data_IF_071267183083
#
_entry.id   IF_071267183083
#
_cell.length_a   1.000
_cell.length_b   1.000
_cell.length_c   1.000
_cell.angle_alpha   90.00
_cell.angle_beta   90.00
_cell.angle_gamma   90.00
#
_symmetry.space_group_name_H-M   'P 1'
#
loop_
_entity.id
_entity.type
_entity.pdbx_description
1 polymer ?
#
# COMPACT_ATOMS: atom_id res chain seq x y z
N UNK A 1 9.36 -1.91 -30.33
CA UNK A 1 9.15 -1.45 -29.15
C UNK A 1 7.57 -1.51 -29.40
N UNK A 2 6.75 -2.42 -28.72
CA UNK A 2 5.21 -2.47 -28.80
C UNK A 2 4.68 -1.23 -27.84
N UNK A 3 3.84 -0.76 -28.83
CA UNK A 3 3.17 0.41 -28.28
C UNK A 3 2.35 -0.38 -27.30
N UNK A 4 2.57 0.52 -26.15
CA UNK A 4 1.50 -0.55 -24.58
C UNK A 4 0.44 0.86 -25.11
N UNK A 5 -0.79 -0.11 -25.95
CA UNK A 5 -1.88 0.64 -25.70
C UNK A 5 -2.52 1.24 -24.20
N UNK A 6 -2.41 2.63 -24.38
CA UNK A 6 -2.34 3.33 -23.66
C UNK A 6 -4.31 3.40 -23.01
N UNK A 7 -4.49 2.27 -22.68
CA UNK A 7 -5.88 2.01 -21.76
C UNK A 7 -6.66 3.26 -21.50
N UNK A 8 -7.35 4.26 -21.81
CA UNK A 8 -8.28 4.66 -21.14
C UNK A 8 -9.54 4.52 -20.69
N UNK A 9 -9.92 4.53 -19.39
CA UNK A 9 -11.29 4.44 -19.02
C UNK A 9 -12.08 5.77 -18.75
N UNK A 10 -13.46 5.43 -19.51
CA UNK A 10 -14.23 6.62 -18.96
C UNK A 10 -14.67 6.35 -17.47
N UNK A 11 -15.50 7.11 -17.27
CA UNK A 11 -16.13 7.52 -15.32
C UNK A 11 -16.49 6.32 -15.20
N UNK A 12 -17.63 6.07 -15.72
CA UNK A 12 -18.80 5.25 -15.91
C UNK A 12 -17.93 3.54 -15.88
N UNK A 13 -17.22 3.46 -16.85
CA UNK A 13 -16.04 2.12 -16.97
C UNK A 13 -15.46 2.35 -15.45
N UNK A 14 -14.68 3.17 -15.15
CA UNK A 14 -13.82 3.20 -14.08
C UNK A 14 -15.13 2.42 -12.79
N UNK A 15 -15.84 3.44 -12.51
CA UNK A 15 -16.85 3.19 -11.76
C UNK A 15 -17.87 1.46 -11.41
N UNK A 16 -17.80 0.92 -12.87
CA UNK A 16 -18.21 -0.37 -12.91
C UNK A 16 -17.34 -1.07 -12.93
N UNK A 17 -15.78 -0.79 -12.75
CA UNK A 17 -14.84 -1.42 -12.68
C UNK A 17 -14.55 -1.83 -10.76
N UNK A 18 -14.77 -0.59 -10.37
CA UNK A 18 -14.54 -0.51 -8.66
C UNK A 18 -15.76 -1.21 -7.88
N UNK A 19 -17.04 -1.24 -8.79
CA UNK A 19 -17.91 -2.09 -8.26
C UNK A 19 -18.01 -3.78 -7.75
N UNK A 20 -16.95 -4.62 -9.65
CA UNK A 20 -16.79 -5.71 -9.71
C UNK A 20 -15.80 -6.28 -9.56
N UNK A 21 -14.82 -6.10 -9.99
CA UNK A 21 -13.06 -6.81 -10.03
C UNK A 21 -12.62 -6.11 -9.14
N UNK A 22 -12.74 -5.00 -8.76
CA UNK A 22 -12.21 -4.35 -7.33
C UNK A 22 -12.86 -3.78 -6.15
N UNK A 23 -13.63 -4.09 -6.20
CA UNK A 23 -15.02 -3.87 -5.40
C UNK A 23 -14.29 -3.86 -3.66
N UNK A 24 -13.35 -4.41 -3.38
CA UNK A 24 -13.30 -3.75 -1.85
C UNK A 24 -11.93 -3.09 -1.79
N UNK A 25 -11.55 -2.53 -2.93
CA UNK A 25 -10.37 -1.54 -2.46
C UNK A 25 -10.82 -0.30 -2.29
N UNK A 26 -10.07 0.63 -1.14
CA UNK A 26 -10.11 2.56 -1.20
C UNK A 26 -9.36 3.03 -2.64
N UNK A 27 -9.60 3.87 -1.77
CA UNK A 27 -9.06 5.11 -3.33
C UNK A 27 -7.92 4.64 -4.07
N UNK A 28 -6.68 5.10 -3.18
CA UNK A 28 -5.62 4.92 -3.56
C UNK A 28 -5.31 2.90 -4.07
N UNK A 29 -5.56 2.14 -3.57
CA UNK A 29 -5.51 1.01 -3.81
C UNK A 29 -6.26 0.95 -5.35
N UNK A 30 -7.43 1.72 -5.56
CA UNK A 30 -8.24 1.00 -6.95
C UNK A 30 -7.20 1.95 -7.69
N UNK A 31 -7.00 3.44 -7.81
CA UNK A 31 -6.01 3.70 -8.54
C UNK A 31 -4.80 3.22 -8.85
N UNK A 32 -4.27 2.60 -8.00
CA UNK A 32 -3.30 1.57 -8.13
C UNK A 32 -3.50 0.76 -8.76
N UNK A 33 -4.73 -0.49 -8.88
CA UNK A 33 -4.72 -0.80 -9.73
C UNK A 33 -5.30 -0.55 -10.90
N UNK A 34 -5.74 0.32 -11.21
CA UNK A 34 -5.90 0.95 -12.56
C UNK A 34 -4.65 1.37 -13.27
N UNK A 35 -3.20 1.69 -12.83
CA UNK A 35 -2.38 2.14 -13.53
C UNK A 35 -1.69 1.10 -14.20
N UNK A 36 -1.77 -0.22 -12.77
CA UNK A 36 -1.71 -1.64 -13.28
C UNK A 36 -2.15 -1.93 -14.32
N UNK A 37 -3.45 -1.77 -14.58
CA UNK A 37 -4.26 -2.93 -15.67
C UNK A 37 -3.60 -1.85 -17.10
N UNK A 38 -3.35 -0.59 -17.11
CA UNK A 38 -2.44 -0.11 -18.16
C UNK A 38 -1.43 0.22 -18.29
N UNK A 39 -0.17 -0.37 -17.48
CA UNK A 39 1.05 -0.67 -17.13
C UNK A 39 1.53 -1.72 -18.09
N UNK A 40 0.19 -2.64 -17.81
CA UNK A 40 0.79 -4.08 -18.06
C UNK A 40 -0.44 -4.30 -19.38
N UNK A 41 -0.96 -3.40 -19.70
CA UNK A 41 -1.63 -3.75 -21.21
C UNK A 41 -3.23 -4.44 -20.57
N UNK A 42 -3.52 -5.12 -19.53
CA UNK A 42 -4.16 -5.98 -19.31
C UNK A 42 -5.62 -5.71 -18.90
N UNK A 43 -7.00 -6.33 -19.22
CA UNK A 43 -8.16 -5.70 -19.41
C UNK A 43 -9.26 -6.38 -18.01
N UNK A 44 -9.64 -5.65 -17.34
CA UNK A 44 -10.21 -6.15 -16.01
C UNK A 44 -12.07 -6.27 -16.47
N UNK A 45 -12.37 -5.62 -17.89
CA UNK A 45 -13.80 -6.17 -18.39
C UNK A 45 -13.83 -7.33 -18.97
N UNK A 46 -12.38 -8.18 -19.40
CA UNK A 46 -12.42 -9.48 -20.13
C UNK A 46 -11.70 -10.15 -19.10
N UNK A 47 -11.74 -9.95 -17.64
CA UNK A 47 -11.17 -10.56 -16.38
C UNK A 47 -9.77 -11.13 -16.45
N UNK A 48 -8.92 -10.68 -17.26
CA UNK A 48 -7.54 -10.65 -17.58
C UNK A 48 -6.71 -10.49 -16.05
N UNK A 49 -7.29 -9.35 -14.86
CA UNK A 49 -6.60 -9.19 -14.27
C UNK A 49 -8.01 -8.54 -13.06
N UNK A 50 -7.52 -8.98 -11.98
CA UNK A 50 -8.60 -8.36 -10.67
C UNK A 50 -7.68 -7.89 -9.36
N UNK A 51 -8.55 -7.33 -8.37
CA UNK A 51 -7.98 -6.56 -7.01
C UNK A 51 -8.43 -7.32 -6.06
N UNK A 52 -8.19 -8.09 -5.55
CA UNK A 52 -8.22 -8.67 -4.14
C UNK A 52 -7.78 -8.12 -2.95
N UNK A 53 -8.77 -7.63 -1.62
CA UNK A 53 -8.45 -7.12 -0.76
C UNK A 53 -8.72 -7.81 0.63
N UNK A 54 -7.52 -8.03 1.60
CA UNK A 54 -7.34 -8.89 2.70
C UNK A 54 -7.27 -8.16 3.56
N UNK A 55 -7.94 -8.74 4.88
CA UNK A 55 -7.90 -7.28 6.01
C UNK A 55 -8.60 -6.41 5.71
N UNK A 56 -9.76 -6.16 4.94
CA UNK A 56 -10.62 -4.78 4.59
C UNK A 56 -11.19 -4.38 5.87
N UNK A 57 -10.62 -4.52 6.81
CA UNK A 57 -11.52 -4.20 8.03
C UNK A 57 -10.33 -3.89 9.28
N UNK A 58 -8.84 -3.88 8.89
CA UNK A 58 -8.10 -4.20 9.79
C UNK A 58 -6.77 -3.15 8.85
N UNK A 59 -6.75 -1.90 9.20
CA UNK A 59 -5.55 -0.72 8.20
C UNK A 59 -4.23 -1.60 8.48
N UNK A 60 -3.97 -1.56 9.63
CA UNK A 60 -2.67 -2.13 10.54
C UNK A 60 -2.50 -3.46 9.55
N UNK A 61 -3.11 -4.28 9.12
CA UNK A 61 -2.60 -5.77 8.02
C UNK A 61 -3.72 -5.48 6.71
N UNK A 62 -4.24 -4.65 6.29
CA UNK A 62 -4.90 -4.24 5.51
C UNK A 62 -4.16 -4.15 4.06
N UNK A 63 -4.06 -5.44 2.78
CA UNK A 63 -3.62 -6.10 2.13
C UNK A 63 -4.44 -5.98 0.46
N UNK A 64 -3.88 -4.89 -0.48
CA UNK A 64 -4.48 -5.47 -1.69
C UNK A 64 -3.59 -6.36 -2.57
N UNK A 65 -3.78 -7.30 -3.19
CA UNK A 65 -3.00 -8.45 -4.08
C UNK A 65 -3.84 -8.03 -5.53
N UNK A 66 -3.01 -8.24 -6.21
CA UNK A 66 -3.55 -7.71 -7.77
C UNK A 66 -3.36 -9.28 -8.16
N UNK A 67 -4.11 -9.63 -9.27
CA UNK A 67 -4.18 -10.98 -9.18
C UNK A 67 -4.24 -11.22 -11.13
N UNK A 68 -4.00 -11.86 -11.59
CA UNK A 68 -4.07 -11.68 -12.94
C UNK A 68 -4.08 -13.30 -13.39
N UNK A 69 -5.38 -13.11 -14.41
CA UNK A 69 -5.77 -14.85 -14.58
C UNK A 69 -4.71 -15.56 -15.79
N UNK A 70 -5.30 -16.79 -15.90
CA UNK A 70 -4.43 -17.58 -16.99
C UNK A 70 -4.78 -16.64 -18.13
N UNK A 71 -6.22 -16.32 -18.64
CA UNK A 71 -6.15 -14.94 -20.10
C UNK A 71 -5.59 -14.07 -20.24
N UNK A 72 -5.30 -13.33 -19.03
CA UNK A 72 -4.30 -12.39 -18.65
C UNK A 72 -2.77 -13.12 -19.78
N UNK A 73 -2.30 -13.70 -18.46
CA UNK A 73 -0.85 -14.51 -19.44
C UNK A 73 -1.13 -15.06 -20.74
N UNK A 74 -1.64 -15.63 -21.01
CA UNK A 74 -2.05 -15.99 -22.22
C UNK A 74 -1.93 -14.76 -23.53
N UNK A 75 -2.78 -13.82 -22.78
CA UNK A 75 -3.15 -12.20 -23.66
C UNK A 75 -1.29 -12.13 -23.84
N UNK A 76 -1.19 -12.37 -23.27
CA UNK A 76 -0.01 -11.23 -22.92
C UNK A 76 1.74 -11.81 -23.73
N UNK A 77 1.31 -13.10 -23.85
CA UNK A 77 2.22 -14.10 -24.18
C UNK A 77 1.45 -14.13 -25.91
N UNK A 78 0.55 -14.19 -26.39
CA UNK A 78 0.08 -14.00 -27.61
C UNK A 78 0.28 -12.42 -28.28
N UNK A 79 0.73 -11.27 -27.52
CA UNK A 79 0.90 -9.85 -27.99
C UNK A 79 2.26 -10.08 -28.33
N UNK A 80 2.44 -10.87 -27.61
CA UNK A 80 4.44 -10.84 -27.95
C UNK A 80 5.14 -11.59 -29.74
N UNK A 81 3.36 -12.19 -29.96
CA UNK A 81 3.45 -12.48 -31.42
C UNK A 81 4.25 -14.09 -31.89
N UNK A 82 4.96 -14.37 -30.51
CA UNK A 82 6.24 -15.29 -30.98
C UNK A 82 5.38 -16.77 -29.84
N UNK A 83 4.24 -16.77 -29.44
CA UNK A 83 2.97 -17.84 -28.64
C UNK A 83 2.33 -18.14 -29.72
N UNK A 84 2.47 -19.93 -29.51
CA UNK A 84 1.14 -21.07 -29.60
C UNK A 84 0.72 -21.98 -28.65
N UNK A 85 -0.26 -22.48 -27.99
CA UNK A 85 -0.42 -23.67 -27.62
C UNK A 85 -0.12 -24.66 -28.09
N UNK A 86 0.10 -25.77 -27.31
CA UNK A 86 0.63 -27.25 -27.86
C UNK A 86 -0.69 -27.69 -28.20
N UNK A 87 -0.87 -28.60 -29.58
CA UNK A 87 -1.90 -29.32 -29.84
C UNK A 87 -1.96 -30.38 -28.67
N UNK A 88 -1.47 -30.71 -27.54
CA UNK A 88 -1.51 -31.92 -26.63
C UNK A 88 -2.23 -31.56 -25.50
N UNK A 89 -2.81 -32.70 -24.79
CA UNK A 89 -3.24 -32.56 -23.85
C UNK A 89 -2.88 -32.23 -22.34
N UNK A 90 -2.87 -31.74 -20.91
CA UNK A 90 -2.10 -31.46 -20.42
C UNK A 90 -2.23 -32.84 -20.02
N UNK A 91 -0.72 -33.10 -19.51
CA UNK A 91 -0.24 -34.56 -18.84
C UNK A 91 -0.81 -34.32 -17.23
N UNK A 92 -1.58 -35.35 -16.67
CA UNK A 92 -1.79 -35.80 -15.69
C UNK A 92 -0.79 -37.07 -14.91
N UNK A 93 -0.25 -36.86 -13.77
CA UNK A 93 0.03 -37.90 -13.37
C UNK A 93 -0.58 -37.75 -12.22
N UNK A 94 -1.09 -39.39 -11.60
CA UNK A 94 -2.06 -39.74 -10.66
C UNK A 94 -1.54 -40.89 -9.48
N UNK A 95 -1.59 -41.22 -8.54
CA UNK A 95 -1.55 -42.09 -8.34
C UNK A 95 -2.59 -42.22 -6.91
N UNK A 96 -3.49 -43.67 -7.15
CA UNK A 96 -4.24 -43.98 -6.67
C UNK A 96 -4.61 -44.09 -5.14
N UNK A 97 -3.02 -44.27 -4.62
CA UNK A 97 -3.00 -44.55 -3.11
C UNK A 97 -2.56 -42.84 -2.34
N UNK A 98 -2.63 -42.14 -3.19
CA UNK A 98 -3.06 -40.82 -2.93
C UNK A 98 -4.13 -39.81 -3.03
N UNK A 99 -5.51 -41.16 -3.04
CA UNK A 99 -6.97 -40.66 -2.88
C UNK A 99 -7.05 -40.18 -1.81
N UNK A 100 -7.53 -39.41 -1.72
CA UNK A 100 -8.25 -38.60 -0.08
C UNK A 100 -9.56 -37.95 -0.53
N UNK A 101 -10.55 -38.08 -0.14
CA UNK A 101 -11.45 -36.88 -0.34
C UNK A 101 -11.58 -35.49 0.21
N UNK A 102 -11.14 -35.44 1.20
CA UNK A 102 -10.52 -34.16 2.00
C UNK A 102 -9.33 -33.19 1.13
N UNK A 103 -8.14 -34.17 1.13
CA UNK A 103 -7.01 -33.60 0.47
C UNK A 103 -6.41 -33.45 -0.96
N UNK A 104 -6.95 -34.78 -1.30
CA UNK A 104 -6.44 -35.13 -2.75
C UNK A 104 -7.57 -36.02 -3.69
N UNK A 105 -8.81 -35.67 -4.16
CA UNK A 105 -10.04 -36.10 -4.53
C UNK A 105 -9.52 -37.06 -5.59
N UNK A 106 -8.77 -36.78 -6.31
CA UNK A 106 -8.00 -37.78 -7.72
C UNK A 106 -7.33 -38.27 -7.52
N UNK A 107 -6.13 -37.93 -6.33
CA UNK A 107 -4.73 -38.29 -6.43
C UNK A 107 -3.42 -38.05 -7.37
N UNK A 108 -3.95 -36.79 -7.62
CA UNK A 108 -3.36 -36.05 -8.70
C UNK A 108 -1.99 -36.05 -7.79
N UNK A 109 -0.80 -36.35 -8.67
CA UNK A 109 0.87 -35.87 -8.33
C UNK A 109 1.56 -34.51 -8.83
N UNK A 110 1.05 -34.67 -10.02
CA UNK A 110 1.51 -33.73 -11.01
C UNK A 110 0.74 -33.50 -12.26
N UNK A 111 0.68 -32.27 -12.81
CA UNK A 111 0.02 -31.82 -14.19
C UNK A 111 1.76 -30.99 -14.76
N UNK A 112 1.90 -31.75 -16.20
CA UNK A 112 2.45 -30.77 -17.14
C UNK A 112 2.23 -30.48 -18.14
N UNK A 113 2.29 -28.93 -18.45
CA UNK A 113 2.11 -28.09 -20.04
C UNK A 113 3.51 -27.85 -20.64
N UNK A 114 2.58 -27.98 -22.03
CA UNK A 114 3.85 -27.62 -23.00
C UNK A 114 2.94 -26.20 -23.62
N UNK A 115 3.91 -25.42 -23.82
CA UNK A 115 3.35 -23.84 -24.47
C UNK A 115 4.50 -24.44 -25.82
N UNK A 116 4.31 -23.31 -26.73
CA UNK A 116 5.72 -23.25 -27.97
C UNK A 116 5.67 -21.41 -28.09
N UNK A 117 7.23 -20.91 -27.89
CA UNK A 117 8.01 -20.16 -28.42
C UNK A 117 8.69 -20.31 -29.31
N UNK A 118 8.17 -19.25 -30.44
CA UNK A 118 9.05 -19.22 -31.85
C UNK A 118 10.77 -18.20 -31.26
N UNK A 119 11.58 -19.05 -31.87
CA UNK A 119 12.86 -18.61 -31.78
C UNK A 119 13.39 -17.51 -33.01
N UNK A 120 14.21 -17.17 -32.72
CA UNK A 120 14.58 -16.07 -34.16
C UNK A 120 15.77 -17.22 -34.59
N UNK A 121 15.58 -18.17 -34.81
CA UNK A 121 16.07 -19.06 -36.05
C UNK A 121 14.27 -19.14 -36.67
N UNK A 122 13.64 -19.03 -36.64
CA UNK A 122 11.95 -19.54 -37.13
C UNK A 122 11.60 -20.50 -36.64
N UNK A 123 12.34 -21.10 -35.67
CA UNK A 123 11.72 -22.56 -35.02
C UNK A 123 10.93 -22.53 -33.95
N UNK A 124 10.15 -23.45 -33.95
CA UNK A 124 9.42 -23.43 -32.82
C UNK A 124 9.84 -24.16 -31.26
N UNK A 125 10.28 -23.68 -30.25
CA UNK A 125 10.45 -24.16 -29.18
C UNK A 125 9.42 -24.91 -27.94
N UNK A 126 9.75 -26.01 -27.59
CA UNK A 126 8.70 -25.91 -26.23
C UNK A 126 9.54 -25.60 -25.31
N UNK A 127 8.48 -25.21 -24.28
CA UNK A 127 8.38 -24.75 -22.74
C UNK A 127 7.74 -24.93 -22.08
N UNK A 128 8.04 -26.05 -21.27
CA UNK A 128 7.61 -26.91 -20.24
C UNK A 128 6.95 -26.04 -18.70
N UNK A 129 6.21 -26.10 -18.58
CA UNK A 129 5.45 -26.29 -16.85
C UNK A 129 4.95 -27.32 -16.43
N UNK A 130 5.52 -26.82 -15.00
CA UNK A 130 4.90 -28.83 -13.52
C UNK A 130 4.41 -27.92 -12.80
N UNK A 131 3.34 -28.42 -12.46
CA UNK A 131 2.71 -28.42 -10.95
C UNK A 131 2.54 -29.49 -10.01
N UNK A 132 3.30 -29.54 -9.13
CA UNK A 132 2.94 -30.20 -8.43
C UNK A 132 2.01 -30.15 -7.31
N UNK A 133 0.67 -31.17 -6.62
CA UNK A 133 -0.20 -31.20 -6.10
C UNK A 133 0.25 -30.64 -4.62
N UNK A 134 1.36 -30.99 -4.10
CA UNK A 134 1.52 -31.27 -2.57
C UNK A 134 2.15 -29.33 -2.41
N UNK A 135 3.52 -29.26 -3.98
CA UNK A 135 3.19 -27.31 -4.01
C UNK A 135 2.18 -26.68 -3.68
N UNK A 136 1.22 -27.36 -4.98
CA UNK A 136 0.45 -25.99 -5.48
C UNK A 136 -1.18 -25.88 -4.73
N UNK A 137 -1.50 -27.34 -4.21
CA UNK A 137 -3.25 -27.47 -4.07
C UNK A 137 -2.95 -26.77 -2.64
N UNK A 138 -4.09 -25.81 -2.26
CA UNK A 138 -4.43 -25.13 -1.12
C UNK A 138 -4.64 -25.95 0.00
N UNK A 139 -3.54 -26.78 0.43
CA UNK A 139 -3.90 -27.49 1.91
C UNK A 139 -3.86 -26.64 2.71
N UNK A 140 -4.53 -26.82 4.28
CA UNK A 140 -4.55 -26.58 5.37
C UNK A 140 -4.87 -27.82 6.07
N UNK A 141 -4.48 -27.35 7.76
CA UNK A 141 -4.11 -28.50 8.95
C UNK A 141 -6.09 -28.75 9.17
N UNK A 142 -6.29 -29.89 8.88
CA UNK A 142 -7.65 -30.21 9.07
C UNK A 142 -8.23 -30.07 10.53
N UNK A 143 -7.33 -30.11 11.60
CA UNK A 143 -7.76 -29.68 12.95
C UNK A 143 -6.78 -28.98 13.04
N UNK A 144 -6.95 -27.90 14.14
CA UNK A 144 -5.95 -27.20 15.02
C UNK A 144 -6.56 -26.23 16.24
N UNK A 145 -5.16 -26.36 17.00
CA UNK A 145 -5.53 -25.72 18.28
C UNK A 145 -4.59 -24.30 18.03
N UNK A 146 -5.37 -23.36 18.81
CA UNK A 146 -4.52 -22.05 19.09
C UNK A 146 -3.82 -22.28 20.56
N UNK A 147 -2.72 -22.01 20.55
CA UNK A 147 -1.76 -22.46 21.74
C UNK A 147 -1.25 -20.77 22.23
N UNK A 148 -1.75 -20.57 23.23
CA UNK A 148 -0.78 -19.62 23.99
C UNK A 148 0.79 -19.72 23.98
N UNK A 149 1.50 -18.58 23.10
CA UNK A 149 3.12 -18.45 23.13
C UNK A 149 3.91 -18.06 24.42
N UNK A 150 3.26 -17.75 25.35
CA UNK A 150 3.41 -17.06 26.49
C UNK A 150 3.91 -15.41 26.29
N UNK A 151 3.88 -15.06 25.12
CA UNK A 151 3.96 -13.80 24.32
C UNK A 151 2.81 -12.83 24.70
N UNK A 152 3.08 -11.94 25.20
CA UNK A 152 1.30 -10.15 24.90
C UNK A 152 2.35 -9.67 24.01
N UNK A 153 0.91 -9.23 23.28
CA UNK A 153 0.80 -7.77 22.02
C UNK A 153 1.42 -6.66 23.22
N UNK A 154 2.44 -6.16 22.60
CA UNK A 154 2.41 -4.82 23.51
C UNK A 154 1.21 -3.73 23.70
N UNK A 155 0.21 -3.84 22.43
CA UNK A 155 -0.50 -2.77 22.46
C UNK A 155 -1.84 -2.97 23.07
N UNK A 156 -1.88 -4.99 22.66
CA UNK A 156 -3.30 -4.21 23.71
C UNK A 156 -3.43 -6.13 24.67
N UNK A 157 -1.98 -5.99 25.01
CA UNK A 157 -1.71 -6.59 26.48
C UNK A 157 -2.10 -8.54 26.48
N UNK A 158 -3.15 -9.02 25.08
CA UNK A 158 -3.22 -10.48 24.92
C UNK A 158 -2.60 -10.88 24.17
N UNK A 159 -2.54 -12.05 24.56
CA UNK A 159 -1.94 -13.29 24.24
C UNK A 159 -1.80 -13.59 23.35
N UNK A 160 -0.44 -13.49 22.30
CA UNK A 160 -0.38 -14.10 21.33
C UNK A 160 -0.35 -15.64 21.06
N UNK A 161 -1.36 -16.16 20.36
CA UNK A 161 -1.40 -17.23 20.17
C UNK A 161 -1.19 -17.63 18.81
N UNK A 162 -0.54 -19.25 18.66
CA UNK A 162 0.41 -19.89 17.39
C UNK A 162 -0.85 -20.78 17.15
N UNK A 163 -1.29 -21.22 16.09
CA UNK A 163 -1.60 -22.22 15.01
C UNK A 163 -0.79 -23.66 15.55
N UNK A 164 -1.33 -24.67 16.18
CA UNK A 164 -0.85 -25.65 15.92
C UNK A 164 -1.76 -27.17 15.45
N UNK A 165 -0.98 -27.79 14.68
CA UNK A 165 -2.20 -28.64 14.29
C UNK A 165 -1.99 -29.87 14.72
N UNK A 166 -3.33 -29.99 15.25
CA UNK A 166 -3.75 -31.63 16.03
C UNK A 166 -3.39 -32.82 15.09
N UNK A 167 -3.22 -32.91 13.98
CA UNK A 167 -2.88 -34.33 13.65
C UNK A 167 -2.36 -33.79 11.81
N UNK A 168 -1.76 -35.09 11.72
CA UNK A 168 -0.91 -34.41 9.72
C UNK A 168 -1.96 -34.55 9.21
N UNK A 169 -3.29 -34.88 9.75
CA UNK A 169 -4.21 -34.40 8.45
C UNK A 169 -4.25 -33.35 7.59
N UNK A 170 -4.38 -32.74 6.30
CA UNK A 170 -4.18 -32.02 5.61
C UNK A 170 -5.72 -31.70 5.04
N UNK A 171 -6.77 -30.64 4.86
CA UNK A 171 -7.56 -30.35 3.63
C UNK A 171 -7.56 -29.65 2.62
N UNK A 172 -8.35 -29.78 1.78
CA UNK A 172 -8.42 -28.43 0.78
C UNK A 172 -8.97 -27.25 1.57
N UNK A 173 -8.52 -26.06 1.15
CA UNK A 173 -9.77 -24.73 1.29
C UNK A 173 -10.79 -25.01 0.44
N UNK A 174 -11.85 -24.36 1.46
CA UNK A 174 -13.17 -24.40 0.32
C UNK A 174 -12.68 -23.82 -1.32
N UNK A 175 -13.50 -23.83 -1.99
CA UNK A 175 -13.39 -23.51 -3.89
C UNK A 175 -13.07 -24.89 -4.66
N UNK A 176 -12.79 -23.99 -5.94
CA UNK A 176 -12.57 -24.94 -7.00
C UNK A 176 -11.62 -26.12 -7.22
N UNK A 177 -10.91 -26.37 -6.20
CA UNK A 177 -9.91 -27.33 -5.99
C UNK A 177 -10.32 -28.55 -5.89
N UNK A 178 -11.71 -28.66 -5.10
CA UNK A 178 -12.14 -30.06 -4.48
C UNK A 178 -12.87 -30.40 -5.66
N UNK A 179 -13.94 -29.15 -6.55
CA UNK A 179 -14.71 -29.75 -7.77
C UNK A 179 -14.21 -29.72 -8.89
N UNK A 180 -12.74 -29.21 -9.37
CA UNK A 180 -12.36 -29.47 -10.69
C UNK A 180 -10.88 -29.23 -10.17
N UNK A 181 -9.65 -30.13 -9.63
CA UNK A 181 -8.81 -30.31 -9.65
C UNK A 181 -7.79 -30.24 -10.08
N UNK A 182 -8.44 -31.15 -11.69
CA UNK A 182 -7.36 -31.10 -12.80
C UNK A 182 -7.45 -30.12 -13.45
N UNK A 183 -8.48 -28.82 -13.27
CA UNK A 183 -8.12 -27.83 -14.05
C UNK A 183 -7.63 -26.94 -13.69
N UNK A 184 -7.26 -27.04 -12.54
CA UNK A 184 -7.10 -26.03 -11.39
C UNK A 184 -5.32 -26.31 -10.84
N UNK A 185 -4.68 -27.34 -11.38
CA UNK A 185 -3.29 -27.97 -11.05
C UNK A 185 -3.10 -28.04 -12.90
N UNK A 186 -3.75 -27.90 -14.21
CA UNK A 186 -3.52 -28.00 -15.34
C UNK A 186 -3.16 -26.21 -15.36
N UNK A 187 -4.24 -25.27 -15.25
CA UNK A 187 -3.67 -24.01 -14.93
C UNK A 187 -2.65 -23.21 -14.43
N UNK A 188 -1.99 -24.11 -13.09
CA UNK A 188 -0.58 -23.51 -12.54
C UNK A 188 0.04 -24.03 -13.66
N UNK A 189 0.43 -25.36 -13.92
CA UNK A 189 0.95 -25.68 -14.77
C UNK A 189 1.67 -25.25 -16.19
N UNK A 190 0.19 -24.46 -16.73
CA UNK A 190 0.44 -23.89 -17.82
C UNK A 190 0.89 -22.61 -17.50
N UNK A 191 0.89 -21.38 -16.25
CA UNK A 191 1.07 -20.63 -16.02
C UNK A 191 2.65 -20.27 -15.23
N UNK A 192 3.15 -21.58 -15.23
CA UNK A 192 4.10 -22.10 -15.14
C UNK A 192 5.27 -21.74 -16.41
N UNK A 193 4.58 -22.75 -17.60
CA UNK A 193 4.96 -22.78 -18.92
C UNK A 193 5.31 -21.19 -19.46
N UNK A 194 4.16 -20.52 -18.99
CA UNK A 194 4.13 -18.82 -20.09
C UNK A 194 5.51 -18.32 -19.06
N UNK A 195 5.64 -18.23 -17.56
CA UNK A 195 5.76 -17.14 -17.17
C UNK A 195 7.70 -17.27 -17.63
N UNK A 196 7.78 -19.19 -17.67
CA UNK A 196 9.59 -19.43 -18.30
C UNK A 196 9.52 -19.05 -19.62
N UNK A 197 8.22 -19.05 -20.56
CA UNK A 197 8.76 -18.95 -22.11
C UNK A 197 8.39 -16.84 -22.27
N UNK A 198 7.77 -16.29 -20.92
CA UNK A 198 7.35 -14.53 -21.29
C UNK A 198 8.24 -14.11 -20.09
N UNK A 199 9.20 -14.72 -20.01
CA UNK A 199 9.59 -13.84 -18.36
C UNK A 199 9.32 -12.34 -17.68
N UNK A 200 10.06 -11.26 -19.00
CA UNK A 200 9.78 -10.26 -18.75
C UNK A 200 8.35 -9.66 -19.47
N UNK A 201 7.75 -10.23 -20.01
CA UNK A 201 6.24 -9.69 -20.42
C UNK A 201 5.20 -10.44 -19.08
N UNK A 202 5.96 -11.38 -17.93
CA UNK A 202 4.94 -12.20 -17.38
C UNK A 202 5.54 -11.40 -15.57
N UNK A 203 6.92 -10.11 -15.71
CA UNK A 203 7.55 -10.21 -14.47
C UNK A 203 6.31 -8.90 -13.36
N UNK A 204 6.44 -9.21 -12.36
CA UNK A 204 5.97 -8.84 -11.67
C UNK A 204 4.28 -8.63 -11.23
N UNK A 205 3.62 -9.78 -12.59
CA UNK A 205 2.30 -10.59 -12.47
C UNK A 205 2.29 -12.05 -11.79
N UNK A 206 1.47 -11.97 -10.72
CA UNK A 206 1.11 -13.19 -10.06
C UNK A 206 -0.21 -13.79 -10.23
N UNK A 207 -0.54 -15.15 -10.41
CA UNK A 207 -1.81 -15.78 -11.33
C UNK A 207 -2.46 -16.21 -9.79
N UNK A 208 -3.85 -16.06 -9.69
CA UNK A 208 -4.84 -16.64 -8.24
C UNK A 208 -3.98 -17.86 -7.70
N UNK A 209 -4.08 -18.92 -8.42
CA UNK A 209 -3.43 -20.33 -8.26
C UNK A 209 -1.86 -20.49 -7.59
N UNK A 210 -0.95 -18.68 -7.45
CA UNK A 210 0.46 -18.66 -6.92
C UNK A 210 0.48 -18.31 -5.94
N UNK A 211 -0.21 -17.92 -5.37
CA UNK A 211 -0.81 -16.54 -4.13
C UNK A 211 -0.94 -17.03 -2.75
N UNK A 212 -0.95 -18.25 -2.52
CA UNK A 212 -1.08 -18.96 -1.19
C UNK A 212 0.32 -18.82 -0.95
N UNK A 213 1.20 -18.52 -1.62
CA UNK A 213 2.64 -18.70 -1.33
C UNK A 213 2.93 -18.01 -1.16
N UNK A 214 2.54 -16.05 -1.67
CA UNK A 214 2.87 -15.01 -1.77
C UNK A 214 2.99 -14.67 -0.39
N UNK A 215 4.14 -14.61 0.50
CA UNK A 215 4.66 -13.89 1.76
C UNK A 215 4.77 -12.29 1.24
N UNK A 216 4.05 -11.81 1.23
CA UNK A 216 4.72 -10.41 0.97
C UNK A 216 5.08 -9.40 2.32
N UNK A 217 6.20 -9.92 2.63
CA UNK A 217 7.22 -9.30 3.77
C UNK A 217 7.19 -8.09 3.75
N UNK A 218 6.22 -7.53 4.57
CA UNK A 218 6.44 -6.01 5.19
C UNK A 218 7.86 -5.44 5.50
N UNK A 219 8.33 -4.89 4.06
CA UNK A 219 9.39 -4.05 4.74
C UNK A 219 9.55 -2.82 4.31
N UNK A 220 8.97 -2.79 2.99
CA UNK A 220 8.62 -1.10 1.89
C UNK A 220 7.72 -0.33 3.18
N UNK A 221 6.83 -0.76 3.61
CA UNK A 221 5.47 -0.11 4.01
C UNK A 221 6.54 0.67 5.19
N UNK A 222 6.88 0.85 6.43
CA UNK A 222 7.85 0.96 7.39
C UNK A 222 9.06 2.37 6.90
N UNK A 223 9.58 2.31 5.41
CA UNK A 223 10.46 2.97 5.20
C UNK A 223 9.21 3.96 4.52
N UNK A 224 7.97 3.85 3.58
CA UNK A 224 7.11 4.93 3.27
C UNK A 224 6.63 5.70 4.10
N UNK A 225 6.31 5.02 5.55
CA UNK A 225 5.20 5.71 6.83
C UNK A 225 6.40 6.67 7.40
N UNK A 226 7.64 6.20 7.22
CA UNK A 226 8.66 6.89 7.79
C UNK A 226 8.75 8.88 7.19
N UNK A 227 8.69 8.46 5.90
CA UNK A 227 8.61 9.25 4.43
C UNK A 227 7.72 10.35 4.66
N UNK A 228 6.28 9.24 4.49
CA UNK A 228 5.27 9.97 5.05
C UNK A 228 4.69 10.69 6.27
N UNK A 229 5.58 10.29 7.54
CA UNK A 229 5.79 11.24 8.40
C UNK A 229 6.35 12.21 8.51
N UNK A 230 7.41 12.40 7.82
CA UNK A 230 8.06 13.02 7.61
C UNK A 230 7.65 14.45 6.41
N UNK A 231 7.24 13.70 5.35
CA UNK A 231 6.54 14.68 4.62
C UNK A 231 4.84 15.25 5.22
N UNK A 232 4.37 14.40 6.00
CA UNK A 232 3.42 15.09 6.87
C UNK A 232 4.05 16.04 7.81
N UNK A 233 4.86 16.41 8.90
CA UNK A 233 5.87 16.82 9.20
C UNK A 233 6.61 18.29 8.45
N UNK A 234 6.85 17.75 7.40
CA UNK A 234 7.38 19.14 6.86
C UNK A 234 6.01 20.04 6.20
N UNK A 235 4.80 19.82 5.82
CA UNK A 235 3.70 19.85 5.15
C UNK A 235 3.01 20.48 6.62
N UNK A 236 3.04 20.02 7.49
CA UNK A 236 2.37 20.85 9.07
C UNK A 236 2.93 21.95 9.05
N UNK A 237 3.86 21.92 8.96
CA UNK A 237 5.08 22.82 9.46
C UNK A 237 5.08 24.07 8.62
N UNK A 238 4.73 23.88 7.57
CA UNK A 238 4.49 25.35 6.43
C UNK A 238 3.17 25.98 6.19
N UNK A 239 2.44 25.41 6.58
CA UNK A 239 0.67 25.57 6.17
C UNK A 239 0.32 26.91 7.60
N UNK A 240 0.45 26.51 8.30
CA UNK A 240 0.46 27.60 9.59
C UNK A 240 1.47 28.38 10.50
N UNK A 241 1.88 28.72 9.64
CA UNK A 241 3.37 29.69 10.54
C UNK A 241 2.96 31.17 10.23
N UNK A 242 3.51 32.26 11.18
CA UNK A 242 3.43 33.26 11.12
C UNK A 242 4.71 33.66 11.04
N UNK A 243 5.30 34.65 10.25
CA UNK A 243 6.71 34.74 10.09
C UNK A 243 6.96 36.32 10.67
N UNK A 244 7.71 36.01 11.88
CA UNK A 244 7.98 37.26 12.81
C UNK A 244 10.01 37.40 13.53
N UNK A 245 10.19 38.56 13.35
CA UNK A 245 11.23 39.09 13.84
C UNK A 245 11.70 39.01 15.14
N UNK A 246 12.41 38.38 16.44
CA UNK A 246 12.20 38.50 17.65
C UNK A 246 13.68 39.34 17.67
N UNK A 247 15.04 39.06 17.91
CA UNK A 247 15.93 39.51 17.76
C UNK A 247 16.50 39.44 16.42
N UNK A 248 17.21 40.82 16.31
CA UNK A 248 17.47 41.39 14.81
C UNK A 248 19.02 40.90 14.28
N UNK A 249 19.65 40.17 15.34
CA UNK A 249 20.75 38.99 15.16
C UNK A 249 20.24 37.43 14.54
N UNK A 250 19.05 37.23 14.22
CA UNK A 250 18.29 36.04 14.11
C UNK A 250 17.95 36.36 12.63
N UNK A 251 17.39 37.51 12.84
CA UNK A 251 16.74 37.76 11.40
C UNK A 251 15.11 36.86 11.22
N UNK A 252 14.62 37.17 10.33
CA UNK A 252 12.71 36.58 10.20
C UNK A 252 12.74 34.99 10.69
N UNK A 253 11.96 34.93 11.53
CA UNK A 253 11.63 33.52 11.66
C UNK A 253 10.43 32.87 11.21
N UNK A 254 10.19 31.54 10.77
CA UNK A 254 8.71 31.16 11.09
C UNK A 254 8.01 30.40 12.24
N UNK A 255 7.00 30.91 13.11
CA UNK A 255 6.64 30.64 13.91
C UNK A 255 5.23 30.17 13.57
N UNK A 256 5.06 28.71 14.42
CA UNK A 256 4.11 28.10 14.11
C UNK A 256 2.64 28.73 14.88
N UNK A 257 1.79 28.51 14.14
CA UNK A 257 -0.08 29.79 14.83
C UNK A 257 0.24 29.44 16.36
N UNK A 258 -0.02 28.22 16.50
CA UNK A 258 -0.14 27.34 17.95
C UNK A 258 0.49 28.11 18.88
N UNK A 259 1.83 28.34 18.73
CA UNK A 259 2.70 28.97 19.12
C UNK A 259 3.05 30.62 19.34
N UNK A 260 2.65 30.59 18.65
CA UNK A 260 2.75 32.51 18.17
C UNK A 260 2.84 33.24 19.18
N UNK A 261 1.73 33.32 19.99
CA UNK A 261 1.52 34.20 21.43
C UNK A 261 2.30 33.74 22.22
N UNK A 262 2.49 32.54 22.40
CA UNK A 262 3.18 32.39 23.83
C UNK A 262 4.82 33.02 23.75
N UNK A 263 5.07 32.78 22.01
CA UNK A 263 6.64 33.25 21.91
C UNK A 263 6.83 34.85 21.89
N UNK A 264 5.87 35.26 21.42
CA UNK A 264 5.52 36.93 20.99
C UNK A 264 5.59 37.42 22.50
N UNK A 265 5.26 36.95 23.75
CA UNK A 265 4.72 37.06 25.30
C UNK A 265 6.33 37.15 25.57
N UNK A 266 6.54 36.20 25.43
CA UNK A 266 8.22 35.58 25.98
C UNK A 266 9.30 36.60 25.60
N UNK A 267 8.98 36.97 24.23
CA UNK A 267 10.21 37.92 23.62
C UNK A 267 9.54 39.39 24.32
N UNK A 268 8.44 39.74 24.26
CA UNK A 268 7.83 41.41 24.75
C UNK A 268 8.00 41.11 26.35
N UNK A 269 8.07 40.29 26.85
CA UNK A 269 8.30 40.21 28.68
C UNK A 269 9.94 40.47 28.93
N UNK A 270 10.68 40.21 28.56
CA UNK A 270 12.60 40.71 28.06
C UNK A 270 12.63 41.66 27.58
N UNK A 271 11.59 42.73 27.03
CA UNK A 271 12.13 44.16 26.86
C UNK A 271 11.60 44.93 28.18
N UNK A 272 12.67 46.11 28.22
CA UNK A 272 12.51 46.64 29.78
C UNK A 272 12.32 47.95 29.34
N UNK A 273 12.07 48.41 27.95
CA UNK A 273 11.67 49.86 28.14
C UNK A 273 10.56 49.99 26.82
N UNK A 274 9.65 51.28 26.62
CA UNK A 274 8.81 51.40 25.64
C UNK A 274 9.48 51.62 24.21
N UNK A 275 10.50 52.14 24.01
CA UNK A 275 10.95 52.14 22.83
C UNK A 275 11.31 50.81 22.10
N UNK A 276 12.02 49.98 23.01
CA UNK A 276 12.62 48.94 22.67
C UNK A 276 11.25 48.10 21.93
N UNK A 277 9.89 48.45 22.87
CA UNK A 277 8.70 47.29 22.57
C UNK A 277 8.15 47.88 21.32
N UNK A 278 7.90 49.36 20.99
CA UNK A 278 7.28 50.14 19.87
C UNK A 278 7.99 50.00 19.07
N UNK A 279 9.50 49.36 18.66
CA UNK A 279 10.77 49.48 17.90
C UNK A 279 10.01 48.26 17.39
N UNK A 280 9.91 47.30 17.78
CA UNK A 280 9.79 45.63 17.80
C UNK A 280 8.34 45.50 17.30
N UNK A 281 7.21 45.89 17.72
CA UNK A 281 5.72 45.88 17.58
C UNK A 281 5.82 46.44 15.79
N UNK A 282 6.53 47.46 15.46
CA UNK A 282 6.89 48.31 13.76
C UNK A 282 7.01 47.45 13.36
N UNK A 283 8.22 46.98 13.87
CA UNK A 283 8.73 45.59 12.46
C UNK A 283 7.63 44.36 12.37
N UNK A 284 6.74 44.05 13.22
CA UNK A 284 6.07 43.29 13.52
C UNK A 284 4.90 43.24 13.10
N UNK A 285 4.49 44.58 12.70
CA UNK A 285 2.96 44.74 12.12
C UNK A 285 2.53 43.82 11.16
N UNK A 286 2.76 43.51 10.21
CA UNK A 286 2.45 42.88 9.19
C UNK A 286 2.10 41.27 9.46
N UNK A 287 3.11 40.30 10.32
CA UNK A 287 3.04 39.47 10.95
C UNK A 287 1.68 39.46 12.07
N UNK A 288 1.80 40.63 13.36
CA UNK A 288 0.40 40.44 13.91
C UNK A 288 -1.01 40.60 13.29
N UNK A 289 -0.90 41.11 11.91
CA UNK A 289 -2.12 41.42 11.12
C UNK A 289 -2.64 39.83 10.63
N UNK A 290 -1.41 39.07 10.46
CA UNK A 290 -1.71 37.79 10.05
C UNK A 290 -2.40 37.01 10.61
N UNK A 291 -1.33 37.43 11.88
CA UNK A 291 -2.20 35.99 12.88
C UNK A 291 -3.77 36.81 13.39
N UNK A 292 -3.71 37.85 13.56
CA UNK A 292 -5.43 38.74 14.18
C UNK A 292 -6.12 37.74 12.60
N UNK A 293 -5.77 37.87 11.30
CA UNK A 293 -6.56 37.25 10.50
C UNK A 293 -6.73 35.68 10.75
N UNK A 294 -6.39 35.03 11.07
CA UNK A 294 -6.06 33.65 11.21
C UNK A 294 -6.42 32.90 12.50
N UNK A 295 -6.16 33.49 13.84
CA UNK A 295 -6.95 33.23 15.44
C UNK A 295 -7.27 33.99 15.92
N UNK A 296 -8.93 34.77 15.27
CA UNK A 296 -9.33 35.55 15.67
C UNK A 296 -9.60 35.61 17.47
N UNK A 297 -10.01 34.75 18.30
CA UNK A 297 -9.64 34.49 19.53
C UNK A 297 -8.35 34.64 20.73
N UNK A 298 -7.74 34.19 19.84
CA UNK A 298 -6.16 34.15 20.65
C UNK A 298 -5.38 35.91 19.83
N UNK A 299 -5.61 35.62 19.19
CA UNK A 299 -5.44 37.28 18.92
C UNK A 299 -5.60 38.29 19.19
N UNK A 300 -6.97 38.11 20.19
CA UNK A 300 -8.24 39.24 20.61
C UNK A 300 -7.32 39.52 22.18
N UNK A 301 -6.98 38.15 22.94
CA UNK A 301 -6.01 38.80 23.87
C UNK A 301 -4.53 39.06 23.67
N UNK A 302 -4.13 38.36 22.85
CA UNK A 302 -2.15 38.72 22.72
C UNK A 302 -2.94 40.32 22.55
N UNK A 303 -3.61 41.00 21.21
CA UNK A 303 -3.68 42.22 21.62
C UNK A 303 -3.61 43.35 22.68
N UNK A 304 -4.76 42.62 23.96
CA UNK A 304 -5.16 43.14 25.13
C UNK A 304 -3.44 42.88 26.08
N UNK A 305 -2.98 41.63 25.61
CA UNK A 305 -1.51 41.61 27.00
C UNK A 305 -0.55 42.55 26.32
N UNK A 306 -0.35 42.66 25.08
CA UNK A 306 0.64 43.53 24.57
C UNK A 306 0.26 45.12 24.72
N UNK A 307 -1.10 45.35 24.81
CA UNK A 307 -1.19 47.17 25.43
C UNK A 307 -1.28 47.14 27.02
N UNK A 308 -1.84 46.15 27.54
CA UNK A 308 -1.40 46.15 28.99
C UNK A 308 0.27 46.57 29.23
N UNK A 309 1.31 45.18 28.76
CA UNK A 309 2.46 45.24 28.58
C UNK A 309 2.86 46.57 28.51
N UNK A 310 2.59 47.39 27.37
CA UNK A 310 2.96 48.54 26.74
C UNK A 310 2.67 49.94 27.73
N UNK A 311 1.03 49.67 28.27
CA UNK A 311 1.01 50.74 29.61
C UNK A 311 1.62 50.19 30.92
N UNK A 312 2.17 49.28 31.31
CA UNK A 312 3.16 48.78 32.63
C UNK A 312 4.51 49.87 31.97
N UNK A 313 4.88 49.14 30.62
CA UNK A 313 6.50 50.03 30.17
C UNK A 313 6.07 51.31 30.32
N UNK A 314 5.17 52.16 30.36
CA UNK A 314 4.98 53.49 30.07
C UNK A 314 4.60 54.00 31.51
N UNK A 315 4.34 53.93 32.39
CA UNK A 315 4.03 53.83 34.08
C UNK A 315 5.56 53.01 34.76
N UNK A 316 6.09 52.53 34.04
CA UNK A 316 7.19 52.80 34.93
C UNK A 316 8.98 53.81 34.14
N UNK A 317 8.59 54.96 33.99
CA UNK A 317 9.64 55.73 33.55
C UNK A 317 10.48 55.13 34.32
N UNK A 318 11.62 55.27 34.84
CA UNK A 318 13.08 54.67 35.82
C UNK A 318 12.82 53.59 36.38
N UNK A 319 13.65 52.54 36.46
CA UNK A 319 14.68 52.00 37.06
C UNK A 319 15.65 52.74 37.19
N UNK A 320 16.60 53.12 38.26
CA UNK A 320 17.61 53.26 38.72
C UNK A 320 18.27 53.51 37.50
N UNK A 321 19.00 54.95 38.01
CA UNK A 321 20.91 54.96 37.28
C UNK A 321 21.33 54.85 38.44
N UNK A 322 22.08 53.66 38.51
CA UNK A 322 23.51 53.66 39.15
C UNK A 322 24.32 53.12 38.34
#
# INVERSE_FOLDING_TARGET
>A
MTDIAHRSYSAPQLSLIRRTVAKDTNQDEFDLFIEICKQQGLDPFKKQIFAQVYNKDKADKRQIVIVTSIDGYRAKAQRCGDYRPAEEETRFEADAALKDPQSNPMGLVRAVVRVFKFGPDKVWYPVVGEARWDEFAPLDDAEFDWVDTGETWPDTGKPKKKKVAKSAKKTLKEGNWKNMPHVMLGKCAEAQALRRGWPEALSGLYVQEEMDKVHLDMTATEAVEAYERDERLKRTATKETVPAIFEMAEGLQLVPLGRFADRVMEYVQSLDDVTSFDFWKGQNVRALQQYWAVASSDALQLKKDLEQHRAKLVESPLGSAA
#
